data_IF_074268077073
#
_entry.id   IF_074268077073
#
_cell.length_a   1.000
_cell.length_b   1.000
_cell.length_c   1.000
_cell.angle_alpha   90.00
_cell.angle_beta   90.00
_cell.angle_gamma   90.00
#
_symmetry.space_group_name_H-M   'P 1'
#
loop_
_entity.id
_entity.type
_entity.pdbx_description
1 polymer ?
#
# COMPACT_ATOMS: atom_id res chain seq x y z
N UNK A 1 8.23 4.33 1.63
CA UNK A 1 9.18 3.92 0.64
C UNK A 1 9.97 5.22 -0.08
N UNK A 2 9.44 6.55 0.05
CA UNK A 2 10.55 7.55 -0.58
C UNK A 2 11.72 7.50 0.63
N UNK A 3 11.40 7.96 1.94
CA UNK A 3 12.68 7.53 2.90
C UNK A 3 13.38 6.30 2.44
N UNK A 4 12.94 5.02 1.97
CA UNK A 4 13.64 4.21 1.81
C UNK A 4 14.63 4.81 0.29
N UNK A 5 14.00 4.90 -0.96
CA UNK A 5 15.16 6.09 -1.38
C UNK A 5 15.86 6.79 -1.37
N UNK A 6 15.44 7.69 -0.08
CA UNK A 6 17.00 8.31 0.58
C UNK A 6 18.02 7.09 1.11
N UNK A 7 17.88 6.06 1.75
CA UNK A 7 18.73 5.11 2.10
C UNK A 7 19.77 4.32 0.97
N UNK A 8 18.78 4.27 -0.06
CA UNK A 8 19.00 3.08 -0.90
C UNK A 8 19.53 3.80 -2.36
N UNK A 9 19.49 4.90 -2.57
CA UNK A 9 19.99 5.93 -3.70
C UNK A 9 21.00 6.79 -3.55
N UNK A 10 22.13 6.31 -3.99
CA UNK A 10 23.30 7.15 -3.69
C UNK A 10 23.46 8.01 -4.69
N UNK A 11 23.17 9.64 -4.26
CA UNK A 11 22.81 10.82 -5.01
C UNK A 11 24.69 11.73 -5.62
N UNK A 12 24.85 12.20 -6.00
CA UNK A 12 25.67 12.90 -6.01
C UNK A 12 25.75 14.62 -5.31
N UNK A 13 26.63 14.95 -4.85
CA UNK A 13 26.31 15.82 -3.95
C UNK A 13 26.12 17.48 -4.40
N UNK A 14 25.94 17.17 -5.72
CA UNK A 14 26.11 18.48 -6.51
C UNK A 14 24.24 18.58 -7.08
N UNK A 15 23.76 17.60 -6.62
CA UNK A 15 22.36 17.57 -7.33
C UNK A 15 21.70 18.33 -5.98
N UNK A 16 20.93 19.40 -6.83
CA UNK A 16 19.73 19.94 -5.79
C UNK A 16 18.77 19.14 -5.20
N UNK A 17 18.90 19.70 -3.85
CA UNK A 17 17.74 18.85 -2.65
C UNK A 17 16.09 17.92 -3.46
N UNK A 18 16.23 19.51 -4.38
CA UNK A 18 14.58 19.47 -4.92
C UNK A 18 14.51 18.04 -6.45
N UNK A 19 15.34 17.74 -6.82
CA UNK A 19 15.94 16.55 -7.68
C UNK A 19 15.81 15.40 -6.84
N UNK A 20 16.21 15.39 -5.76
CA UNK A 20 17.01 14.22 -5.08
C UNK A 20 15.49 13.77 -4.60
N UNK A 21 14.64 14.82 -3.64
CA UNK A 21 13.32 14.50 -3.23
C UNK A 21 12.51 13.73 -4.35
N UNK A 22 12.59 14.63 -5.89
CA UNK A 22 11.80 13.67 -7.14
C UNK A 22 12.09 12.80 -7.49
N UNK A 23 13.75 12.52 -7.48
CA UNK A 23 13.96 10.99 -7.62
C UNK A 23 13.51 9.96 -6.54
N UNK A 24 13.41 10.45 -5.08
CA UNK A 24 13.03 9.30 -4.33
C UNK A 24 11.49 9.55 -4.52
N UNK A 25 10.67 10.56 -4.65
CA UNK A 25 9.59 10.31 -4.92
C UNK A 25 8.89 9.57 -6.59
N UNK A 26 9.76 9.42 -7.53
CA UNK A 26 10.44 8.23 -8.68
C UNK A 26 10.36 7.06 -8.35
N UNK A 27 11.49 6.89 -7.36
CA UNK A 27 11.70 5.46 -6.77
C UNK A 27 10.03 4.70 -5.76
N UNK A 28 9.78 5.65 -5.30
CA UNK A 28 8.83 4.96 -4.52
C UNK A 28 7.51 4.81 -4.75
N UNK A 29 6.97 5.60 -6.12
CA UNK A 29 6.42 5.57 -7.22
C UNK A 29 6.36 4.15 -7.79
N UNK A 30 7.29 4.21 -8.67
CA UNK A 30 7.66 2.66 -9.54
C UNK A 30 8.47 1.55 -8.14
N UNK A 31 8.61 1.77 -7.29
CA UNK A 31 8.46 0.31 -6.07
C UNK A 31 7.10 -0.23 -5.66
N UNK A 32 6.37 0.56 -5.50
CA UNK A 32 4.94 0.46 -5.29
C UNK A 32 4.41 -0.48 -6.11
N UNK A 33 4.30 0.43 -7.28
CA UNK A 33 3.77 -0.62 -8.47
C UNK A 33 4.73 -0.27 -10.05
N UNK A 34 4.89 -0.55 -10.80
CA UNK A 34 5.70 -0.70 -12.18
C UNK A 34 4.95 0.03 -13.03
N UNK A 35 5.35 1.48 -13.65
CA UNK A 35 4.71 1.68 -15.00
C UNK A 35 3.87 0.54 -16.07
N UNK A 36 4.74 -0.51 -16.32
CA UNK A 36 3.61 -1.71 -16.95
C UNK A 36 2.81 -2.35 -16.44
N UNK A 37 2.94 -2.49 -15.10
CA UNK A 37 1.61 -2.87 -14.48
C UNK A 37 1.01 -2.03 -14.08
N UNK A 38 0.93 -0.51 -14.00
CA UNK A 38 0.30 0.26 -14.20
C UNK A 38 -0.80 0.82 -15.59
N UNK A 39 -0.07 0.58 -16.31
CA UNK A 39 -0.54 0.58 -17.85
C UNK A 39 -1.22 -0.66 -17.85
N UNK A 40 -0.65 -1.65 -17.23
CA UNK A 40 -1.37 -2.55 -17.70
C UNK A 40 -2.87 -2.71 -17.19
N UNK A 41 -3.24 -2.21 -15.60
CA UNK A 41 -4.35 -1.75 -15.34
C UNK A 41 -5.23 -0.98 -15.56
N UNK A 42 -4.90 0.43 -16.30
CA UNK A 42 -5.43 1.31 -16.51
C UNK A 42 -5.50 1.50 -17.75
N UNK A 43 -4.66 1.29 -18.78
CA UNK A 43 -4.01 1.63 -19.93
C UNK A 43 -3.15 2.34 -19.97
N UNK A 44 -3.13 3.32 -21.29
CA UNK A 44 -1.90 3.83 -22.07
C UNK A 44 -2.20 5.10 -21.94
N UNK A 45 -3.75 5.20 -22.86
CA UNK A 45 -4.47 7.18 -22.57
C UNK A 45 -5.52 6.86 -22.53
N UNK A 46 -6.30 7.47 -21.47
CA UNK A 46 -7.50 7.81 -20.79
C UNK A 46 -8.28 9.41 -20.72
N UNK A 47 -9.34 9.05 -21.15
CA UNK A 47 -9.88 10.95 -21.10
C UNK A 47 -10.59 10.58 -19.33
N UNK A 48 -10.86 9.61 -18.71
CA UNK A 48 -11.40 9.72 -17.11
C UNK A 48 -10.78 8.13 -16.63
N UNK A 49 -10.82 8.38 -15.31
CA UNK A 49 -10.22 6.82 -14.46
C UNK A 49 -11.48 6.87 -13.49
N UNK A 50 -11.96 5.98 -13.31
CA UNK A 50 -13.29 6.01 -12.81
C UNK A 50 -12.77 5.46 -10.93
N UNK A 51 -12.89 6.42 -9.85
CA UNK A 51 -13.08 5.70 -8.70
C UNK A 51 -12.36 4.33 -8.02
N UNK A 52 -13.32 3.78 -8.83
CA UNK A 52 -13.36 2.28 -8.55
C UNK A 52 -12.62 1.56 -9.29
N UNK A 53 -11.67 1.82 -10.18
CA UNK A 53 -10.69 1.49 -10.74
C UNK A 53 -9.30 2.14 -9.65
N UNK A 54 -9.40 2.65 -9.24
CA UNK A 54 -8.59 3.40 -8.89
C UNK A 54 -8.67 2.47 -6.50
N UNK A 55 -9.50 2.47 -6.45
CA UNK A 55 -9.94 1.40 -5.36
C UNK A 55 -9.50 0.08 -5.60
N UNK A 56 -9.71 -0.66 -6.61
CA UNK A 56 -9.05 -1.87 -6.96
C UNK A 56 -7.39 -1.88 -6.62
N UNK A 57 -7.11 -0.79 -7.53
CA UNK A 57 -5.23 -1.13 -7.43
C UNK A 57 -4.96 -0.66 -5.90
N UNK A 58 -5.78 0.20 -5.45
CA UNK A 58 -5.80 0.72 -3.73
C UNK A 58 -5.51 -0.31 -2.71
N UNK A 59 -6.39 -1.17 -3.26
CA UNK A 59 -6.41 -2.45 -2.22
C UNK A 59 -5.64 -3.27 -2.48
N UNK A 60 -4.73 -3.65 -3.47
CA UNK A 60 -4.06 -4.95 -4.27
C UNK A 60 -2.66 -4.24 -3.98
N UNK A 61 -2.16 -2.83 -3.87
CA UNK A 61 -1.03 -2.13 -3.87
C UNK A 61 -0.92 -1.24 -2.55
N UNK A 62 -2.07 -1.12 -2.22
CA UNK A 62 -1.43 -0.28 -0.78
C UNK A 62 -1.43 1.32 -1.10
N UNK A 63 -1.55 1.85 -2.83
CA UNK A 63 -1.41 3.21 -3.09
C UNK A 63 -2.29 4.29 -2.97
N UNK A 64 -2.62 5.17 -2.49
CA UNK A 64 -3.66 5.89 -2.12
C UNK A 64 -4.12 6.37 -3.61
N UNK A 65 -5.30 6.55 -3.64
CA UNK A 65 -6.27 7.47 -5.21
C UNK A 65 -5.56 8.73 -5.65
N UNK A 66 -4.49 9.55 -4.80
CA UNK A 66 -4.29 10.82 -5.18
C UNK A 66 -2.63 10.75 -5.42
N UNK A 67 -2.17 9.11 -5.31
CA UNK A 67 -0.48 8.85 -5.77
C UNK A 67 -0.73 8.38 -7.12
N UNK A 68 -1.94 7.62 -7.03
CA UNK A 68 -2.63 6.82 -8.40
C UNK A 68 -2.48 7.56 -9.59
N UNK A 69 -3.49 9.02 -9.29
CA UNK A 69 -3.94 9.98 -10.57
C UNK A 69 -2.64 10.25 -10.53
N UNK A 70 -1.43 11.07 -9.71
CA UNK A 70 -0.32 11.54 -9.89
C UNK A 70 0.39 10.75 -10.89
N UNK A 71 0.23 9.19 -10.51
CA UNK A 71 1.21 8.54 -11.35
C UNK A 71 0.73 8.27 -13.08
N UNK A 72 -0.42 8.75 -12.65
CA UNK A 72 -1.56 8.43 -14.09
C UNK A 72 -1.17 9.89 -15.31
N UNK A 73 -1.36 10.75 -14.55
CA UNK A 73 -0.57 12.41 -14.78
C UNK A 73 1.15 12.33 -15.51
N UNK A 74 1.62 11.70 -14.72
CA UNK A 74 3.27 11.48 -14.74
C UNK A 74 3.71 10.75 -16.54
N UNK A 75 3.03 9.49 -15.94
CA UNK A 75 2.55 8.14 -17.03
C UNK A 75 2.35 9.16 -18.39
N UNK A 76 1.51 9.87 -18.71
CA UNK A 76 0.73 10.39 -19.82
C UNK A 76 -0.88 9.72 -19.99
N UNK A 77 -1.15 9.05 -19.03
CA UNK A 77 -2.28 8.01 -19.25
C UNK A 77 -3.72 9.24 -18.84
N UNK A 78 -3.36 10.08 -18.49
CA UNK A 78 -4.98 11.64 -18.21
C UNK A 78 -3.57 12.36 -18.17
N UNK A 79 -4.33 13.63 -19.18
CA UNK A 79 -3.32 14.99 -19.33
C UNK A 79 -3.45 15.76 -18.06
N UNK A 80 -2.66 16.69 -17.67
CA UNK A 80 -2.34 17.65 -17.26
C UNK A 80 -3.48 18.42 -15.88
N UNK A 81 -4.22 18.98 -17.49
CA UNK A 81 -5.70 19.68 -17.30
C UNK A 81 -6.68 18.79 -16.16
N UNK A 82 -6.76 16.96 -16.70
CA UNK A 82 -7.69 16.06 -16.14
C UNK A 82 -7.16 15.99 -14.62
N UNK A 83 -5.92 16.24 -14.18
CA UNK A 83 -5.11 15.43 -12.87
C UNK A 83 -5.37 17.25 -11.97
N UNK A 84 -5.71 18.42 -12.73
CA UNK A 84 -6.21 19.75 -12.05
C UNK A 84 -7.08 19.14 -11.89
N UNK A 85 -8.01 19.02 -12.50
CA UNK A 85 -10.00 19.12 -12.63
C UNK A 85 -10.01 17.88 -11.18
N UNK A 86 -8.92 16.91 -11.11
CA UNK A 86 -8.96 15.99 -9.61
C UNK A 86 -9.14 16.61 -8.50
N UNK A 87 -8.18 17.34 -8.56
CA UNK A 87 -7.29 17.87 -7.31
C UNK A 87 -8.36 18.92 -6.95
N UNK A 88 -8.85 20.16 -8.15
CA UNK A 88 -9.66 21.08 -7.63
C UNK A 88 -11.06 20.76 -6.91
N UNK A 89 -11.36 19.44 -8.02
CA UNK A 89 -12.68 18.69 -7.95
C UNK A 89 -13.05 18.10 -6.32
N UNK A 90 -11.52 17.69 -5.66
CA UNK A 90 -11.55 16.74 -4.47
C UNK A 90 -11.40 17.82 -3.26
N UNK A 91 -10.32 19.26 -3.68
CA UNK A 91 -10.92 20.20 -2.54
C UNK A 91 -12.36 20.87 -2.46
N UNK A 92 -13.05 21.03 -3.94
CA UNK A 92 -14.25 21.75 -3.62
C UNK A 92 -15.33 21.41 -2.71
N UNK A 93 -15.28 19.83 -3.10
CA UNK A 93 -16.68 18.84 -2.56
C UNK A 93 -16.06 17.75 -1.55
N UNK A 94 -16.63 18.04 -0.47
CA UNK A 94 -15.80 17.58 0.49
C UNK A 94 -16.78 15.98 0.87
N UNK A 95 -17.91 15.63 0.14
CA UNK A 95 -18.30 14.90 -0.01
C UNK A 95 -17.36 13.76 -1.06
N UNK A 96 -16.68 13.91 -2.08
CA UNK A 96 -15.89 13.38 -2.68
C UNK A 96 -14.70 13.12 -2.41
N UNK A 97 -14.27 14.25 -1.68
CA UNK A 97 -12.60 14.17 -0.57
C UNK A 97 -13.03 13.05 0.35
N UNK A 98 -14.04 12.91 0.66
CA UNK A 98 -13.73 11.66 2.00
C UNK A 98 -14.00 10.50 1.00
N UNK A 99 -14.88 10.58 -0.05
CA UNK A 99 -14.77 9.14 -1.09
C UNK A 99 -13.13 8.77 -1.06
N UNK A 100 -12.61 9.49 -1.80
CA UNK A 100 -11.25 9.40 -2.36
C UNK A 100 -10.12 9.46 -0.92
N UNK A 101 -9.86 9.67 0.15
CA UNK A 101 -9.40 9.71 1.44
C UNK A 101 -9.91 8.36 1.99
N UNK A 102 -11.00 7.88 1.99
CA UNK A 102 -11.10 6.23 2.49
C UNK A 102 -10.35 5.47 2.08
N UNK A 103 -9.53 4.23 2.76
CA UNK A 103 -8.86 3.33 2.50
C UNK A 103 -9.65 2.52 2.73
N UNK A 104 -9.22 2.05 0.96
CA UNK A 104 -9.80 0.53 0.95
C UNK A 104 -8.72 -0.61 1.21
N UNK A 105 -7.97 -0.08 1.63
CA UNK A 105 -6.91 -0.94 2.15
C UNK A 105 -7.34 -1.79 3.80
N UNK A 106 -7.58 -3.13 3.85
CA UNK A 106 -8.19 -4.07 5.10
C UNK A 106 -6.53 -4.25 5.78
N UNK A 107 -6.41 -3.70 6.83
CA UNK A 107 -5.42 -3.80 8.02
C UNK A 107 -5.11 -5.73 7.64
N UNK A 108 -3.66 -5.79 7.15
CA UNK A 108 -3.03 -6.88 7.07
C UNK A 108 -3.45 -7.66 8.89
N UNK A 109 -4.21 -8.81 9.32
CA UNK A 109 -4.42 -8.74 10.46
C UNK A 109 -3.12 -9.29 10.93
N UNK A 110 -2.72 -8.95 11.97
CA UNK A 110 -1.24 -8.91 12.29
C UNK A 110 -1.28 -10.13 12.90
N UNK A 111 -1.20 -11.46 12.56
CA UNK A 111 -1.26 -12.64 12.92
C UNK A 111 -0.24 -13.11 13.22
N UNK A 112 1.53 -12.60 12.59
CA UNK A 112 2.61 -13.00 12.09
C UNK A 112 3.01 -13.42 13.60
N UNK A 113 2.81 -12.82 14.95
CA UNK A 113 3.02 -13.28 16.72
C UNK A 113 2.28 -14.42 16.54
N UNK A 114 0.93 -14.67 16.47
CA UNK A 114 -0.06 -15.54 16.67
C UNK A 114 0.50 -16.88 15.56
N UNK A 115 1.29 -16.65 14.63
CA UNK A 115 1.58 -17.85 13.79
C UNK A 115 2.92 -17.94 13.84
N UNK A 116 3.88 -17.28 14.85
CA UNK A 116 4.71 -18.06 15.50
C UNK A 116 4.48 -18.91 16.37
N UNK A 117 3.71 -18.42 17.52
CA UNK A 117 3.48 -19.24 18.77
C UNK A 117 2.62 -20.44 18.14
N UNK A 118 1.53 -20.59 17.73
CA UNK A 118 1.50 -21.67 16.81
C UNK A 118 1.94 -22.25 16.07
N UNK A 119 3.05 -22.03 15.06
CA UNK A 119 4.38 -22.79 14.45
C UNK A 119 5.59 -23.53 16.14
N UNK A 120 5.85 -22.72 16.96
CA UNK A 120 6.59 -23.17 17.40
C UNK A 120 5.61 -24.51 18.32
N UNK A 121 3.97 -24.36 18.92
CA UNK A 121 3.38 -25.30 19.64
C UNK A 121 3.62 -26.45 18.85
N UNK A 122 3.26 -26.14 17.49
CA UNK A 122 2.73 -27.39 16.01
C UNK A 122 4.57 -28.17 16.07
N UNK A 123 5.76 -27.49 16.33
CA UNK A 123 6.72 -27.91 16.73
C UNK A 123 7.70 -28.78 18.20
N UNK A 124 6.60 -28.86 18.76
CA UNK A 124 6.50 -28.83 20.27
C UNK A 124 7.58 -28.47 20.88
N UNK A 125 8.16 -26.78 20.20
CA UNK A 125 8.85 -26.28 21.06
C UNK A 125 8.28 -25.40 22.20
N UNK A 126 6.98 -25.21 22.25
CA UNK A 126 6.18 -24.87 23.71
C UNK A 126 5.55 -25.47 24.24
N UNK A 127 5.05 -25.44 24.98
CA UNK A 127 3.41 -26.10 25.08
C UNK A 127 2.39 -25.83 25.29
N UNK A 128 1.32 -26.40 25.21
CA UNK A 128 -0.08 -25.26 25.34
C UNK A 128 -0.45 -24.26 26.28
N UNK A 129 -0.25 -24.66 27.25
CA UNK A 129 0.37 -23.66 28.28
C UNK A 129 0.86 -21.98 28.23
N UNK A 130 2.31 -22.60 27.37
CA UNK A 130 3.19 -21.34 27.29
C UNK A 130 2.06 -20.77 25.85
N UNK A 131 1.84 -21.58 25.41
CA UNK A 131 1.21 -20.79 24.12
C UNK A 131 -0.05 -19.90 24.69
N UNK A 132 -0.87 -20.11 25.09
CA UNK A 132 -2.04 -19.67 26.20
C UNK A 132 -1.66 -18.49 26.70
N UNK A 133 -0.55 -18.87 27.20
CA UNK A 133 -0.57 -17.22 27.85
C UNK A 133 0.16 -16.28 27.02
N UNK A 134 1.29 -17.20 25.86
CA UNK A 134 1.95 -15.67 25.06
C UNK A 134 0.40 -15.09 24.21
N UNK A 135 -0.15 -16.21 23.47
CA UNK A 135 -1.48 -15.54 22.58
C UNK A 135 -2.42 -15.06 23.59
N UNK A 136 -2.58 -14.74 25.05
CA UNK A 136 -3.17 -14.35 26.17
C UNK A 136 -4.77 -14.97 25.47
N UNK A 137 -5.10 -16.21 25.56
CA UNK A 137 -6.47 -17.19 25.23
C UNK A 137 -6.21 -18.15 26.21
N UNK A 138 -7.36 -18.55 26.20
CA UNK A 138 -7.69 -19.87 27.10
C UNK A 138 -7.17 -21.46 26.23
N UNK A 139 -6.41 -21.65 27.36
CA UNK A 139 -6.08 -23.73 26.67
C UNK A 139 -7.12 -24.18 25.72
N UNK A 140 -8.11 -24.08 25.77
CA UNK A 140 -9.28 -24.63 25.45
C UNK A 140 -9.16 -23.98 23.80
N UNK A 141 -9.05 -22.46 23.59
CA UNK A 141 -9.23 -21.62 22.35
C UNK A 141 -7.79 -21.82 21.23
N UNK A 142 -6.55 -22.24 22.10
CA UNK A 142 -5.71 -22.82 21.84
C UNK A 142 -5.76 -24.02 21.28
N UNK A 143 -6.32 -24.68 21.61
CA UNK A 143 -6.45 -25.88 21.23
C UNK A 143 -7.27 -26.15 20.13
N UNK A 144 -8.84 -25.32 19.92
CA UNK A 144 -9.52 -25.63 18.96
C UNK A 144 -8.99 -24.89 17.93
N UNK A 145 -8.00 -23.80 17.93
CA UNK A 145 -7.47 -23.00 16.73
C UNK A 145 -6.07 -24.21 15.73
N UNK A 146 -5.77 -25.09 16.47
CA UNK A 146 -4.37 -25.93 16.48
C UNK A 146 -4.81 -26.92 15.49
N UNK A 147 -5.54 -26.36 13.94
CA UNK A 147 -6.15 -27.43 13.39
C UNK A 147 -4.50 -27.62 12.43
N UNK A 148 -4.00 -28.91 13.10
CA UNK A 148 -3.02 -29.89 12.37
C UNK A 148 -3.55 -30.35 10.83
N UNK A 149 -2.98 -29.98 9.70
CA UNK A 149 -3.14 -30.52 8.52
C UNK A 149 -2.22 -31.44 8.07
#
# INVERSE_FOLDING_TARGET
>A
MHELGHLLLDFDDTLPQKDVERFCNLFANEMLISQDVFKKLLGVSRHDISLNELRAIQSNYGISVEAQMFKAKQLGIISESRYKYFCITKNKNQAFREQVEKSTFHEEKFNRFSSLVYRALASELISFSKASELLNESIYVVREQLELV
#
